data_IF_801869344057
#
_entry.id   IF_801869344057
#
_cell.length_a   1.000
_cell.length_b   1.000
_cell.length_c   1.000
_cell.angle_alpha   90.00
_cell.angle_beta   90.00
_cell.angle_gamma   90.00
#
_symmetry.space_group_name_H-M   'P 1'
#
loop_
_entity.id
_entity.type
_entity.pdbx_description
1 polymer ?
#
# COMPACT_ATOMS: atom_id res chain seq x y z
N UNK A 1 30.98 -0.73 13.90
CA UNK A 1 29.59 -0.07 13.98
C UNK A 1 28.83 -0.13 13.20
N UNK A 2 29.01 -0.66 11.99
CA UNK A 2 28.74 -0.22 10.78
C UNK A 2 27.97 -1.68 10.35
N UNK A 3 27.90 -2.21 10.52
CA UNK A 3 27.40 -3.83 9.98
C UNK A 3 25.47 -4.21 10.53
N UNK A 4 25.30 -3.64 11.46
CA UNK A 4 24.05 -3.37 12.56
C UNK A 4 22.85 -2.36 11.72
N UNK A 5 23.31 -1.34 11.39
CA UNK A 5 22.92 -0.05 10.52
C UNK A 5 22.80 -0.74 9.20
N UNK A 6 23.68 -0.85 8.72
CA UNK A 6 23.43 -1.91 7.05
C UNK A 6 22.47 -2.82 7.20
N UNK A 7 22.53 -3.86 7.80
CA UNK A 7 22.22 -5.32 8.21
C UNK A 7 20.16 -4.33 7.95
N UNK A 8 20.13 -3.90 9.04
CA UNK A 8 18.90 -3.27 9.52
C UNK A 8 18.07 -2.72 8.13
N UNK A 9 18.85 -1.66 7.37
CA UNK A 9 18.34 -1.25 6.28
C UNK A 9 17.82 -1.90 5.44
N UNK A 10 18.78 -3.07 5.16
CA UNK A 10 18.59 -4.31 3.99
C UNK A 10 17.35 -4.59 4.76
N UNK A 11 17.01 -5.11 6.10
CA UNK A 11 15.92 -6.03 6.27
C UNK A 11 14.61 -5.17 6.17
N UNK A 12 14.89 -3.69 5.95
CA UNK A 12 13.52 -2.72 5.69
C UNK A 12 13.25 -2.45 4.38
N UNK A 13 14.02 -2.63 3.15
CA UNK A 13 14.32 -2.83 2.58
C UNK A 13 13.32 -3.92 1.36
N UNK A 14 14.13 -5.07 1.84
CA UNK A 14 13.54 -6.74 1.73
C UNK A 14 12.05 -6.72 2.02
N UNK A 15 11.60 -5.99 3.74
CA UNK A 15 10.08 -6.23 3.33
C UNK A 15 9.30 -4.94 2.81
N UNK A 16 10.14 -4.00 1.97
CA UNK A 16 9.92 -3.17 1.12
C UNK A 16 8.82 -3.74 0.46
N UNK A 17 10.05 -3.98 -0.60
CA UNK A 17 10.16 -5.09 -1.50
C UNK A 17 8.94 -5.90 -1.84
N UNK A 18 8.82 -6.85 -0.52
CA UNK A 18 7.71 -7.93 -0.46
C UNK A 18 6.50 -6.97 -0.27
N UNK A 19 6.18 -6.10 0.58
CA UNK A 19 5.09 -5.24 0.70
C UNK A 19 4.21 -4.55 -0.78
N UNK A 20 5.47 -4.21 -1.65
CA UNK A 20 4.58 -3.46 -2.46
C UNK A 20 4.26 -4.52 -3.33
N UNK A 21 4.77 -6.25 -3.55
CA UNK A 21 4.94 -6.78 -4.58
C UNK A 21 3.28 -7.54 -4.04
N UNK A 22 2.95 -7.81 -2.51
CA UNK A 22 1.83 -8.25 -2.17
C UNK A 22 0.50 -6.89 -2.15
N UNK A 23 0.50 -5.85 -1.95
CA UNK A 23 -0.34 -4.46 -2.92
C UNK A 23 -0.60 -4.90 -4.02
N UNK A 24 0.73 -5.14 -5.04
CA UNK A 24 0.27 -4.92 -6.38
C UNK A 24 -0.73 -6.67 -7.18
N UNK A 25 -0.04 -7.76 -6.02
CA UNK A 25 -0.55 -8.89 -6.63
C UNK A 25 -2.21 -8.46 -6.32
N UNK A 26 -2.63 -7.81 -5.30
CA UNK A 26 -4.48 -8.13 -4.80
C UNK A 26 -4.83 -6.93 -5.63
N UNK A 27 -4.31 -5.60 -6.23
CA UNK A 27 -5.01 -4.88 -7.27
C UNK A 27 -4.96 -5.48 -8.55
N UNK A 28 -4.23 -6.06 -9.29
CA UNK A 28 -4.24 -6.76 -10.00
C UNK A 28 -4.96 -8.05 -9.79
N UNK A 29 -5.43 -8.77 -8.97
CA UNK A 29 -6.84 -9.65 -8.84
C UNK A 29 -7.91 -8.67 -8.86
N UNK A 30 -7.88 -7.22 -7.71
CA UNK A 30 -9.24 -6.56 -7.95
C UNK A 30 -9.76 -6.35 -9.72
N UNK A 31 -8.89 -6.12 -10.30
CA UNK A 31 -8.86 -5.79 -11.87
C UNK A 31 -9.09 -7.35 -12.32
N UNK A 32 -8.95 -8.35 -11.86
CA UNK A 32 -9.30 -9.42 -12.78
C UNK A 32 -11.00 -9.78 -12.44
N UNK A 33 -11.35 -9.10 -11.28
CA UNK A 33 -12.93 -9.70 -10.69
C UNK A 33 -13.42 -8.93 -11.36
N UNK A 34 -12.82 -7.49 -11.74
CA UNK A 34 -13.89 -6.55 -12.41
C UNK A 34 -14.34 -6.88 -13.56
N UNK A 35 -13.14 -7.56 -14.59
CA UNK A 35 -13.25 -8.29 -15.83
C UNK A 35 -14.24 -9.58 -16.33
N UNK A 36 -14.13 -10.19 -14.87
CA UNK A 36 -15.78 -10.99 -14.90
C UNK A 36 -16.39 -10.69 -14.64
N UNK A 37 -17.25 -9.18 -14.52
CA UNK A 37 -18.51 -8.83 -14.38
C UNK A 37 -19.32 -9.05 -15.74
N UNK A 38 -20.45 -9.98 -15.13
CA UNK A 38 -21.21 -10.44 -16.74
C UNK A 38 -21.04 -11.53 -17.45
N UNK A 39 -19.94 -12.26 -16.44
CA UNK A 39 -19.61 -13.65 -16.95
C UNK A 39 -20.23 -15.16 -15.60
N UNK A 40 -19.94 -14.53 -14.14
CA UNK A 40 -20.42 -15.41 -13.25
C UNK A 40 -21.36 -14.60 -12.56
N UNK A 41 -21.94 -15.65 -11.71
CA UNK A 41 -22.93 -15.19 -10.75
C UNK A 41 -22.66 -14.05 -9.52
N UNK A 42 -23.42 -12.80 -9.69
CA UNK A 42 -23.30 -11.83 -9.36
C UNK A 42 -22.74 -11.60 -7.55
N UNK A 43 -23.75 -12.56 -7.29
CA UNK A 43 -23.50 -12.55 -5.80
C UNK A 43 -22.20 -13.57 -5.16
N UNK A 44 -21.39 -14.18 -6.24
CA UNK A 44 -20.50 -14.58 -6.02
C UNK A 44 -19.03 -13.66 -6.36
N UNK A 45 -18.94 -12.99 -7.08
CA UNK A 45 -18.17 -12.01 -7.50
C UNK A 45 -18.15 -10.83 -6.32
N UNK A 46 -19.34 -10.52 -6.08
CA UNK A 46 -19.17 -9.74 -4.95
C UNK A 46 -18.73 -9.94 -4.03
N UNK A 47 -18.95 -11.04 -3.06
CA UNK A 47 -18.22 -11.50 -1.71
C UNK A 47 -16.40 -11.64 -2.31
N UNK A 48 -15.99 -12.48 -3.21
CA UNK A 48 -14.88 -12.44 -3.73
C UNK A 48 -13.76 -10.96 -4.17
N UNK A 49 -14.72 -10.07 -4.63
CA UNK A 49 -14.41 -8.89 -4.40
C UNK A 49 -14.46 -7.83 -2.89
N UNK A 50 -15.47 -8.51 -1.80
CA UNK A 50 -15.31 -7.68 -0.99
C UNK A 50 -14.24 -8.40 0.28
N UNK A 51 -14.00 -9.97 -0.05
CA UNK A 51 -12.79 -9.87 0.71
C UNK A 51 -11.47 -9.59 0.28
N UNK A 52 -11.33 -9.30 -1.22
CA UNK A 52 -10.18 -8.74 -1.63
C UNK A 52 -10.02 -7.48 -1.50
N UNK A 53 -11.18 -6.59 -1.33
CA UNK A 53 -11.06 -4.97 -1.00
C UNK A 53 -10.47 -5.29 0.75
N UNK A 54 -10.86 -5.93 1.55
CA UNK A 54 -10.56 -6.10 2.96
C UNK A 54 -8.80 -6.72 2.97
N UNK A 55 -8.20 -7.38 2.07
CA UNK A 55 -7.12 -7.76 1.84
C UNK A 55 -6.27 -6.85 1.11
N UNK A 56 -6.78 -5.53 0.17
CA UNK A 56 -6.12 -4.62 -0.11
C UNK A 56 -6.07 -3.48 1.16
N UNK A 57 -6.99 -3.50 2.12
CA UNK A 57 -7.15 -2.35 3.25
C UNK A 57 -5.61 -2.93 4.15
N UNK A 58 -6.12 -4.01 4.56
CA UNK A 58 -4.87 -5.14 5.66
C UNK A 58 -3.56 -4.57 4.75
N UNK A 59 -3.40 -5.16 3.58
CA UNK A 59 -1.89 -4.52 2.95
C UNK A 59 -1.59 -3.50 2.88
N UNK A 60 -2.03 -2.18 2.06
CA UNK A 60 -1.48 -1.38 2.41
C UNK A 60 -1.47 -0.58 3.72
N UNK A 61 -2.11 -0.77 4.76
CA UNK A 61 -1.79 -0.45 5.60
C UNK A 61 -0.64 -0.61 6.36
N UNK A 62 -0.07 -2.00 6.55
CA UNK A 62 1.03 -2.61 7.07
C UNK A 62 1.85 -1.70 5.74
N UNK A 63 1.85 -1.57 4.83
CA UNK A 63 2.93 -0.89 3.69
C UNK A 63 3.50 0.29 4.30
N UNK A 64 2.07 1.00 4.67
CA UNK A 64 2.15 2.59 5.45
C UNK A 64 2.88 2.40 7.12
N UNK A 65 2.93 1.80 7.42
CA UNK A 65 3.52 1.38 8.39
C UNK A 65 4.61 1.20 8.47
N UNK A 66 5.21 0.13 7.49
CA UNK A 66 6.52 0.16 7.04
C UNK A 66 7.48 1.41 6.60
N UNK A 67 6.95 2.01 5.53
CA UNK A 67 7.36 3.26 5.10
C UNK A 67 6.94 4.14 6.77
N UNK A 68 6.48 4.31 7.91
CA UNK A 68 6.83 5.26 8.91
C UNK A 68 7.88 4.80 9.49
N UNK A 69 7.88 3.44 9.68
CA UNK A 69 9.35 2.97 10.48
C UNK A 69 10.89 3.36 9.85
N UNK A 70 10.38 3.36 8.25
CA UNK A 70 11.51 3.34 7.89
C UNK A 70 12.08 5.13 8.15
N UNK A 71 10.91 6.01 7.84
CA UNK A 71 11.23 7.64 8.12
C UNK A 71 11.44 7.59 9.64
N UNK A 72 11.30 7.00 10.21
CA UNK A 72 11.39 7.04 12.10
C UNK A 72 12.59 6.96 11.88
N UNK A 73 13.63 5.42 11.32
CA UNK A 73 14.58 5.46 11.26
C UNK A 73 15.86 5.89 10.22
N UNK A 74 15.22 6.92 9.84
CA UNK A 74 16.27 8.25 8.98
C UNK A 74 16.53 7.36 7.71
N UNK A 75 16.06 6.35 7.19
CA UNK A 75 16.06 5.14 6.03
C UNK A 75 15.33 6.26 4.58
N UNK A 76 14.73 7.13 4.77
CA UNK A 76 13.58 6.99 3.60
C UNK A 76 13.29 8.47 4.38
N UNK A 77 13.40 9.61 3.30
CA UNK A 77 12.20 11.30 3.32
C UNK A 77 11.06 11.16 2.82
N UNK A 78 9.81 11.09 3.50
CA UNK A 78 8.41 11.22 3.04
C UNK A 78 7.94 12.30 3.27
N UNK A 79 7.56 12.89 1.98
CA UNK A 79 6.73 14.29 1.81
C UNK A 79 5.36 14.47 2.29
N UNK A 80 5.31 15.03 3.26
CA UNK A 80 3.90 15.50 3.79
C UNK A 80 2.87 15.19 3.24
N UNK A 81 2.64 15.33 1.88
CA UNK A 81 1.43 14.52 1.05
C UNK A 81 1.17 13.32 1.42
N UNK A 82 2.12 12.91 1.20
CA UNK A 82 2.40 11.38 1.11
C UNK A 82 1.84 10.75 2.84
N UNK A 83 2.74 11.43 3.92
CA UNK A 83 2.48 11.41 5.03
C UNK A 83 1.47 11.42 5.76
N UNK A 84 0.16 12.43 4.78
CA UNK A 84 -0.88 13.06 5.19
C UNK A 84 -1.99 11.22 4.65
N UNK A 85 -1.77 11.22 3.34
CA UNK A 85 -2.21 9.75 2.78
C UNK A 85 -1.95 8.63 3.74
N UNK A 86 -0.55 7.90 3.99
CA UNK A 86 -0.52 7.05 5.36
C UNK A 86 -1.04 7.29 6.42
N UNK A 87 -1.28 8.25 7.10
CA UNK A 87 -2.02 8.62 8.32
C UNK A 87 -3.87 8.25 8.07
N UNK A 88 -4.22 9.03 6.81
CA UNK A 88 -5.66 8.52 6.72
C UNK A 88 -6.18 6.93 6.00
N UNK A 89 -5.13 5.85 5.65
CA UNK A 89 -4.86 4.52 5.80
C UNK A 89 -4.79 4.24 6.87
N UNK A 90 -3.72 4.25 7.67
CA UNK A 90 -3.46 3.76 9.06
C UNK A 90 -4.90 3.75 9.99
N UNK A 91 -5.27 5.16 9.97
CA UNK A 91 -6.65 5.54 11.26
C UNK A 91 -7.62 5.24 10.38
N UNK A 92 -7.99 4.78 9.36
CA UNK A 92 -9.36 4.74 8.59
C UNK A 92 -10.21 3.77 9.45
N UNK A 93 -11.76 3.80 9.64
CA UNK A 93 -12.22 3.09 9.92
C UNK A 93 -13.22 2.31 8.63
N UNK A 94 -13.21 3.10 7.86
CA UNK A 94 -14.03 2.65 6.51
C UNK A 94 -13.39 2.55 5.28
N UNK A 95 -12.44 1.09 4.45
CA UNK A 95 -11.98 1.53 3.45
C UNK A 95 -12.92 1.65 1.91
N UNK A 96 -12.62 2.45 1.16
CA UNK A 96 -13.39 1.86 -0.29
C UNK A 96 -12.77 1.96 -1.33
N UNK A 97 -13.08 0.67 -2.01
CA UNK A 97 -11.97 0.59 -3.42
C UNK A 97 -13.09 1.03 -4.73
N UNK A 98 -13.03 1.75 -5.59
CA UNK A 98 -13.45 1.73 -6.39
C UNK A 98 -13.16 2.70 -7.58
N UNK A 99 -13.50 1.83 -9.03
CA UNK A 99 -12.52 1.95 -10.26
C UNK A 99 -11.01 2.49 -10.01
N UNK A 100 -10.30 1.82 -9.18
CA UNK A 100 -8.99 2.08 -9.17
C UNK A 100 -9.02 3.34 -8.13
N UNK A 101 -9.73 3.81 -8.00
CA UNK A 101 -9.81 4.87 -6.42
C UNK A 101 -9.83 4.08 -5.13
N UNK A 102 -8.83 5.05 -4.02
CA UNK A 102 -8.80 4.37 -2.53
C UNK A 102 -9.49 5.53 -2.18
N UNK A 103 -10.61 5.36 -1.35
CA UNK A 103 -11.30 6.19 -0.63
C UNK A 103 -11.18 5.74 1.06
N UNK A 104 -10.46 6.73 1.81
CA UNK A 104 -11.10 6.33 3.66
C UNK A 104 -11.76 7.30 3.92
N UNK A 105 -12.16 6.66 5.33
CA UNK A 105 -12.91 7.66 6.04
C UNK A 105 -12.33 7.10 7.45
N UNK A 106 -11.53 8.49 7.95
CA UNK A 106 -11.78 8.70 9.61
C UNK A 106 -12.02 9.69 10.34
N UNK A 107 -11.92 9.96 11.07
CA UNK A 107 -12.54 11.19 12.06
C UNK A 107 -12.56 12.64 11.39
N UNK A 108 -11.78 12.75 10.36
CA UNK A 108 -11.54 14.07 9.40
C UNK A 108 -12.22 13.52 8.62
N UNK A 109 -13.55 12.55 8.03
CA UNK A 109 -14.08 12.47 7.07
C UNK A 109 -13.72 11.80 5.77
N UNK A 110 -14.38 11.92 4.71
CA UNK A 110 -14.07 11.10 3.68
C UNK A 110 -12.76 12.14 2.91
N UNK A 111 -11.67 10.97 2.68
CA UNK A 111 -10.36 11.12 2.16
C UNK A 111 -9.68 10.64 1.25
N UNK A 112 -10.03 11.35 -0.33
CA UNK A 112 -9.27 10.41 -1.50
C UNK A 112 -7.13 10.12 -0.66
N UNK A 113 -7.26 9.47 -1.63
CA UNK A 113 -5.78 8.49 -1.18
C UNK A 113 -5.18 8.86 -2.69
N UNK A 114 -4.00 9.15 -3.04
CA UNK A 114 -3.31 8.93 -4.25
C UNK A 114 -2.38 7.82 -3.46
N UNK A 115 -2.77 6.82 -4.12
CA UNK A 115 -2.59 5.49 -4.39
C UNK A 115 -1.00 5.04 -5.29
N UNK A 116 -1.30 5.61 -6.81
CA UNK A 116 -0.30 5.74 -7.24
C UNK A 116 1.01 6.32 -7.02
N UNK A 117 0.79 7.47 -6.35
CA UNK A 117 1.54 8.43 -5.71
C UNK A 117 2.32 7.81 -4.59
N UNK A 118 1.43 6.76 -3.97
CA UNK A 118 2.04 6.34 -2.75
C UNK A 118 3.81 4.72 -3.53
N UNK A 119 2.46 4.14 -4.28
CA UNK A 119 3.29 3.32 -5.40
C UNK A 119 4.51 3.52 -6.04
N UNK A 120 4.28 4.71 -6.45
CA UNK A 120 5.59 5.34 -7.34
C UNK A 120 6.81 5.50 -6.21
N UNK A 121 6.55 6.14 -5.33
CA UNK A 121 7.28 6.62 -4.25
C UNK A 121 7.89 5.14 -3.71
N UNK A 122 7.44 4.50 -3.74
CA UNK A 122 8.05 3.22 -3.03
C UNK A 122 9.21 2.35 -3.73
N UNK A 123 8.39 2.20 -5.37
CA UNK A 123 9.06 1.96 -6.56
C UNK A 123 10.62 3.02 -6.39
N UNK A 124 10.57 4.11 -5.97
CA UNK A 124 11.68 4.76 -6.54
C UNK A 124 12.57 4.80 -5.50
N UNK A 125 11.87 4.41 -3.96
CA UNK A 125 13.29 4.27 -3.28
C UNK A 125 13.80 2.84 -3.27
N UNK A 126 12.91 1.78 -4.02
CA UNK A 126 13.52 0.27 -4.51
C UNK A 126 14.37 0.24 -5.93
N UNK A 127 14.35 1.46 -6.89
CA UNK A 127 15.23 1.64 -7.74
C UNK A 127 16.74 2.02 -7.10
N UNK A 128 16.13 2.91 -5.99
CA UNK A 128 17.43 3.86 -5.59
C UNK A 128 18.73 2.99 -4.93
N UNK A 129 17.81 2.30 -4.07
CA UNK A 129 18.59 1.07 -3.12
C UNK A 129 19.69 -0.21 -4.33
N UNK A 130 18.82 -0.69 -5.07
CA UNK A 130 19.09 -1.59 -6.85
C UNK A 130 20.49 -0.69 -7.42
N UNK A 131 20.84 0.56 -7.25
CA UNK A 131 21.86 1.37 -7.73
C UNK A 131 23.19 1.59 -6.86
N UNK A 132 22.79 0.98 -5.56
CA UNK A 132 23.62 1.14 -4.63
C UNK A 132 24.59 -0.24 -4.28
N UNK A 133 23.71 -1.20 -4.57
CA UNK A 133 24.19 -2.72 -4.82
C UNK A 133 25.02 -2.76 -6.14
#
# INVERSE_FOLDING_TARGET
MGSNRELKELCYMEALEDSVVSVEMILNRLNQIEQKKGVFDAYILSHDRSKTVLDLELSLATLCILLRKMSENLFIVTPEELRRDMNSIIHSNRFEYTRLEVVVYSQKGREPIDLQGLLNFCHAILKSDKVRR
#
